data_IF_788102035269
#
_entry.id   IF_788102035269
#
_cell.length_a   1.000
_cell.length_b   1.000
_cell.length_c   1.000
_cell.angle_alpha   90.00
_cell.angle_beta   90.00
_cell.angle_gamma   90.00
#
_symmetry.space_group_name_H-M   'P 1'
#
loop_
_entity.id
_entity.type
_entity.pdbx_description
1 polymer ?
#
# COMPACT_ATOMS: atom_id res chain seq x y z
N UNK A 1 -4.53 31.30 13.29
CA UNK A 1 -5.18 30.07 12.37
C UNK A 1 -6.26 30.02 13.16
N UNK A 2 -7.73 29.86 12.67
CA UNK A 2 -8.84 30.07 13.10
C UNK A 2 -9.22 28.15 13.50
N UNK A 3 -10.12 27.81 14.01
CA UNK A 3 -10.26 26.28 14.35
C UNK A 3 -11.76 26.38 13.39
N UNK A 4 -11.56 25.09 13.11
CA UNK A 4 -12.79 25.00 12.03
C UNK A 4 -13.99 25.48 13.01
N UNK A 5 -15.07 25.77 12.66
CA UNK A 5 -16.41 25.79 13.32
C UNK A 5 -17.44 25.02 13.62
N UNK A 6 -18.29 24.34 14.50
CA UNK A 6 -18.65 23.31 14.49
C UNK A 6 -20.13 23.83 13.75
N UNK A 7 -20.64 22.94 12.81
CA UNK A 7 -21.97 23.26 12.29
C UNK A 7 -22.86 22.15 12.74
N UNK A 8 -22.88 21.10 13.45
CA UNK A 8 -24.06 19.95 13.64
C UNK A 8 -24.12 19.37 12.87
N UNK A 9 -23.75 19.40 12.01
CA UNK A 9 -23.47 18.06 10.92
C UNK A 9 -21.93 17.16 11.22
N UNK A 10 -22.06 16.39 11.22
CA UNK A 10 -21.11 15.12 11.77
C UNK A 10 -19.95 14.97 10.98
N UNK A 11 -20.51 14.72 9.91
CA UNK A 11 -19.59 14.46 8.32
C UNK A 11 -18.87 15.94 8.10
N UNK A 12 -20.01 17.03 7.80
CA UNK A 12 -19.37 18.06 7.54
C UNK A 12 -18.02 18.67 8.47
N UNK A 13 -18.27 18.46 9.85
CA UNK A 13 -17.62 19.17 11.14
C UNK A 13 -16.05 18.06 11.08
N UNK A 14 -16.55 16.55 10.56
CA UNK A 14 -14.85 15.47 10.61
C UNK A 14 -14.33 16.65 9.06
N UNK A 15 -15.13 16.57 7.98
CA UNK A 15 -14.35 16.65 6.81
C UNK A 15 -13.59 18.32 6.80
N UNK A 16 -14.45 19.21 7.82
CA UNK A 16 -13.47 20.61 8.15
C UNK A 16 -12.43 20.14 9.19
N UNK A 17 -12.29 19.40 10.13
CA UNK A 17 -11.52 19.07 11.04
C UNK A 17 -10.13 18.28 10.29
N UNK A 18 -10.65 17.39 9.49
CA UNK A 18 -9.18 16.74 8.33
C UNK A 18 -8.79 18.02 7.64
N UNK A 19 -9.55 18.95 6.67
CA UNK A 19 -8.84 19.75 6.23
C UNK A 19 -7.81 20.84 6.82
N UNK A 20 -8.41 21.26 8.05
CA UNK A 20 -7.19 22.44 9.03
C UNK A 20 -6.55 21.46 9.36
N UNK A 21 -6.69 20.08 9.66
CA UNK A 21 -5.03 19.14 10.13
C UNK A 21 -4.54 19.30 8.97
N UNK A 22 -4.91 18.70 7.40
CA UNK A 22 -4.27 18.44 6.46
C UNK A 22 -3.47 19.82 6.42
N UNK A 23 -3.95 21.41 6.22
CA UNK A 23 -3.40 22.41 5.84
C UNK A 23 -2.56 22.48 6.57
N UNK A 24 -2.20 22.29 8.24
CA UNK A 24 -1.09 22.31 9.03
C UNK A 24 -0.36 21.60 9.27
N UNK A 25 -0.59 20.13 8.71
CA UNK A 25 0.36 19.20 8.05
C UNK A 25 1.18 19.84 6.97
N UNK A 26 0.81 20.43 5.66
CA UNK A 26 1.46 20.69 5.09
C UNK A 26 2.05 22.22 5.18
N UNK A 27 1.77 22.74 6.22
CA UNK A 27 2.72 23.73 6.75
C UNK A 27 4.26 23.22 7.09
N UNK A 28 3.79 22.48 8.07
CA UNK A 28 4.71 21.68 9.05
C UNK A 28 5.69 21.14 8.16
N UNK A 29 5.19 20.48 7.31
CA UNK A 29 5.98 19.07 6.57
C UNK A 29 6.73 19.96 5.29
N UNK A 30 8.35 19.98 5.10
CA UNK A 30 8.87 20.70 3.66
C UNK A 30 8.92 19.01 3.04
N UNK A 31 9.23 19.01 1.72
CA UNK A 31 8.59 18.18 0.80
C UNK A 31 9.52 17.69 0.43
N UNK A 32 10.76 17.86 1.18
CA UNK A 32 12.11 16.47 1.41
C UNK A 32 11.95 16.03 2.97
N UNK A 33 10.93 15.91 3.51
CA UNK A 33 10.90 14.76 4.40
C UNK A 33 10.30 13.55 4.53
N UNK A 34 11.12 13.21 3.77
CA UNK A 34 10.27 11.74 2.90
C UNK A 34 9.98 10.99 4.19
N UNK A 35 10.18 10.50 5.14
CA UNK A 35 10.14 9.72 6.24
C UNK A 35 8.85 10.39 7.04
N UNK A 36 8.54 11.41 7.39
CA UNK A 36 7.46 12.03 7.61
C UNK A 36 6.08 12.01 6.57
N UNK A 37 6.25 11.72 5.88
CA UNK A 37 5.48 11.70 4.32
C UNK A 37 4.84 10.10 4.66
N UNK A 38 6.28 9.22 5.11
CA UNK A 38 5.93 7.77 5.37
C UNK A 38 4.84 7.59 6.42
N UNK A 39 5.18 7.94 7.14
CA UNK A 39 4.53 8.41 8.62
C UNK A 39 3.02 8.56 8.36
N UNK A 40 3.03 9.77 7.89
CA UNK A 40 1.65 10.36 7.65
C UNK A 40 0.81 9.82 6.91
N UNK A 41 0.99 8.93 5.62
CA UNK A 41 0.64 7.55 4.99
C UNK A 41 0.08 6.79 5.80
N UNK A 42 1.10 5.93 6.56
CA UNK A 42 0.56 4.98 7.73
C UNK A 42 -0.50 5.24 8.40
N UNK A 43 -0.61 6.77 9.04
CA UNK A 43 -1.79 7.44 10.09
C UNK A 43 -2.84 7.39 8.84
N UNK A 44 -2.81 7.94 7.90
CA UNK A 44 -3.89 7.94 6.80
C UNK A 44 -4.40 6.84 6.65
N UNK A 45 -3.82 5.74 6.37
CA UNK A 45 -4.43 3.84 6.16
C UNK A 45 -5.10 3.98 7.28
N UNK A 46 -4.43 4.18 8.16
CA UNK A 46 -5.29 3.64 9.51
C UNK A 46 -6.69 4.09 9.62
N UNK A 47 -6.12 5.32 9.18
CA UNK A 47 -7.94 6.01 9.16
C UNK A 47 -9.41 5.54 8.00
N UNK A 48 -8.86 4.55 7.29
CA UNK A 48 -9.22 4.67 6.21
C UNK A 48 -9.18 5.62 4.90
N UNK A 49 -8.41 6.81 5.43
CA UNK A 49 -8.48 8.17 4.28
C UNK A 49 -7.56 7.44 3.43
N UNK A 50 -7.65 6.08 2.42
CA UNK A 50 -6.83 5.77 1.54
C UNK A 50 -6.27 6.70 0.12
N UNK A 51 -6.67 7.87 -0.50
CA UNK A 51 -6.73 8.23 -1.03
C UNK A 51 -5.34 9.59 -0.63
N UNK A 52 -6.10 9.89 0.49
CA UNK A 52 -4.96 10.76 1.68
C UNK A 52 -3.35 10.17 1.78
N UNK A 53 -3.51 8.58 1.84
CA UNK A 53 -2.23 7.97 2.05
C UNK A 53 -1.66 7.87 0.93
N UNK A 54 -2.50 7.47 -0.09
CA UNK A 54 -1.42 7.00 -1.45
C UNK A 54 -1.05 8.35 -1.62
N UNK A 55 -1.47 9.77 -1.62
CA UNK A 55 -0.54 11.07 -1.62
C UNK A 55 0.46 11.29 -0.92
N UNK A 56 0.61 10.66 0.22
CA UNK A 56 1.66 10.75 1.08
C UNK A 56 2.62 9.89 0.36
N UNK A 57 1.72 8.34 0.77
CA UNK A 57 3.15 7.53 -0.06
C UNK A 57 3.45 7.92 -1.00
N UNK A 58 3.44 8.25 -2.31
CA UNK A 58 4.01 9.03 -3.20
C UNK A 58 5.30 9.85 -3.15
N UNK A 59 5.07 10.86 -2.46
CA UNK A 59 5.94 11.80 -1.68
C UNK A 59 7.04 11.12 -1.32
N UNK A 60 7.01 10.14 -0.28
CA UNK A 60 7.72 8.89 0.38
C UNK A 60 8.60 8.03 -0.52
N UNK A 61 8.37 8.03 -1.72
CA UNK A 61 8.99 7.39 -3.06
C UNK A 61 10.43 7.47 -3.83
N UNK A 62 10.35 9.24 -3.41
CA UNK A 62 11.70 10.25 -3.52
C UNK A 62 12.61 9.54 -2.83
N UNK A 63 12.47 8.82 -1.65
CA UNK A 63 13.94 8.31 -0.57
C UNK A 63 14.09 6.97 -1.11
N UNK A 64 15.41 6.78 -0.97
CA UNK A 64 15.64 5.52 -1.44
C UNK A 64 15.49 4.64 -0.15
N UNK A 65 15.66 4.91 0.81
CA UNK A 65 15.41 4.00 2.21
C UNK A 65 13.89 3.86 2.09
N UNK A 66 13.01 4.40 2.02
CA UNK A 66 11.72 4.44 2.35
C UNK A 66 10.77 3.86 0.89
N UNK A 67 11.86 3.93 -0.14
CA UNK A 67 10.65 3.01 -1.31
C UNK A 67 10.16 1.85 -0.96
N UNK A 68 10.93 1.32 -0.72
CA UNK A 68 10.36 -0.67 -0.78
C UNK A 68 8.87 0.05 0.43
N UNK A 69 9.09 -0.11 1.07
CA UNK A 69 8.01 0.74 2.04
C UNK A 69 6.75 1.00 1.68
N UNK A 70 6.79 2.48 0.47
CA UNK A 70 6.07 3.21 -0.04
C UNK A 70 5.19 2.24 -0.79
N UNK A 71 5.80 1.47 -1.62
CA UNK A 71 5.67 0.92 -2.84
C UNK A 71 4.51 -0.17 -2.11
N UNK A 72 4.99 -0.93 -1.10
CA UNK A 72 4.40 -2.09 -0.67
C UNK A 72 2.98 -1.50 0.26
N UNK A 73 2.89 -0.38 0.75
CA UNK A 73 2.06 0.54 1.06
C UNK A 73 0.88 1.13 0.13
N UNK A 74 1.72 1.50 -1.14
CA UNK A 74 0.76 2.07 -1.69
C UNK A 74 0.08 0.71 -2.57
N UNK A 75 0.64 -0.12 -2.98
CA UNK A 75 -0.02 -1.56 -3.23
C UNK A 75 -1.07 -1.88 -2.07
N UNK A 76 -0.87 -1.94 -0.79
CA UNK A 76 -1.67 -2.05 0.08
C UNK A 76 -3.02 -1.23 -0.44
N UNK A 77 -3.07 -0.21 -0.15
CA UNK A 77 -3.87 0.82 -0.19
C UNK A 77 -4.54 1.12 -1.81
N UNK A 78 -4.22 0.47 -3.12
CA UNK A 78 -4.72 -0.02 -4.58
C UNK A 78 -5.35 -1.30 -4.22
N UNK A 79 -5.31 -2.38 -3.39
CA UNK A 79 -5.81 -3.09 -2.83
C UNK A 79 -7.26 -3.72 -2.55
N UNK A 80 -7.02 -2.36 -1.30
CA UNK A 80 -7.68 -2.46 -0.62
C UNK A 80 -9.25 -1.27 -0.92
N UNK A 81 -9.04 -0.34 -1.75
CA UNK A 81 -10.05 0.22 -3.10
C UNK A 81 -10.56 -0.57 -4.13
N UNK A 82 -9.85 -2.03 -4.00
CA UNK A 82 -10.26 -2.96 -5.34
C UNK A 82 -9.58 -3.17 -6.84
N UNK A 83 -8.68 -1.55 -6.95
CA UNK A 83 -7.84 -1.41 -8.20
C UNK A 83 -6.86 -2.08 -8.65
N UNK A 84 -6.75 -3.29 -8.31
CA UNK A 84 -6.18 -4.33 -8.29
C UNK A 84 -4.98 -4.18 -9.85
N UNK A 85 -5.58 -3.49 -10.88
CA UNK A 85 -4.53 -3.49 -12.21
C UNK A 85 -3.31 -2.57 -11.17
N UNK A 86 -4.10 -1.46 -10.64
CA UNK A 86 -2.86 -0.27 -10.43
C UNK A 86 -2.16 -0.76 -9.43
N UNK A 87 -2.45 -1.46 -8.41
CA UNK A 87 -1.67 -2.31 -7.30
C UNK A 87 -0.77 -3.21 -8.37
N UNK A 88 -1.14 -3.68 -8.91
CA UNK A 88 0.13 -4.75 -9.84
C UNK A 88 1.13 -4.31 -10.73
N UNK A 89 0.55 -3.04 -10.72
CA UNK A 89 1.28 -2.01 -11.84
C UNK A 89 2.73 -1.29 -10.64
N UNK A 90 2.17 -1.08 -9.70
CA UNK A 90 2.60 -0.15 -8.71
C UNK A 90 4.00 -1.17 -7.72
N UNK A 91 3.61 -2.38 -7.65
CA UNK A 91 4.27 -3.43 -6.88
C UNK A 91 4.82 -3.80 -7.94
N UNK A 92 5.04 -4.39 -8.89
CA UNK A 92 5.83 -4.60 -9.80
C UNK A 92 7.07 -3.76 -10.44
N UNK A 93 6.64 -2.10 -9.76
CA UNK A 93 7.97 -1.34 -10.00
C UNK A 93 8.90 -1.69 -8.95
N UNK A 94 8.15 -2.07 -7.69
CA UNK A 94 9.03 -2.55 -6.54
C UNK A 94 10.18 -3.71 -6.60
N UNK A 95 9.91 -4.20 -7.73
CA UNK A 95 10.85 -5.88 -7.99
C UNK A 95 11.57 -5.53 -8.66
N UNK A 96 11.63 -4.12 -9.31
CA UNK A 96 13.25 -3.69 -10.33
C UNK A 96 13.97 -2.87 -9.43
N UNK A 97 13.50 -2.61 -7.64
CA UNK A 97 14.73 -1.78 -7.12
C UNK A 97 15.80 -2.81 -6.30
N UNK A 98 17.19 -2.43 -7.10
CA UNK A 98 18.41 -3.28 -6.84
C UNK A 98 18.98 -3.52 -5.44
N UNK A 99 19.61 -4.32 -5.24
CA UNK A 99 19.89 -4.80 -4.00
C UNK A 99 19.01 -5.29 -3.10
N UNK A 100 17.79 -6.03 -3.50
CA UNK A 100 16.65 -6.46 -2.65
C UNK A 100 16.59 -7.76 -2.76
N UNK A 101 16.39 -8.62 -1.84
CA UNK A 101 16.49 -10.11 -2.28
C UNK A 101 14.73 -10.68 -1.98
N UNK A 102 14.23 -11.79 -2.08
CA UNK A 102 12.57 -12.49 -2.32
C UNK A 102 12.27 -12.20 -0.79
N UNK A 103 13.57 -12.26 0.60
CA UNK A 103 12.87 -11.68 1.86
C UNK A 103 12.37 -10.89 2.11
N UNK A 104 13.42 -9.68 1.85
CA UNK A 104 12.70 -8.04 1.54
C UNK A 104 11.38 -7.53 0.98
N UNK A 105 11.48 -8.83 -0.27
CA UNK A 105 9.63 -8.47 -0.78
C UNK A 105 8.94 -8.85 -0.81
N UNK A 106 9.27 -10.20 0.45
CA UNK A 106 7.70 -10.75 0.18
C UNK A 106 6.61 -10.10 0.86
N UNK A 107 6.40 -9.15 1.06
CA UNK A 107 5.10 -8.66 1.26
C UNK A 107 4.68 -7.78 -0.30
N UNK A 108 5.20 -7.55 -0.77
CA UNK A 108 5.47 -6.66 -1.96
C UNK A 108 5.01 -8.27 -3.02
N UNK A 109 5.35 -9.19 -2.53
CA UNK A 109 5.32 -10.41 -3.87
C UNK A 109 4.17 -10.91 -3.31
N UNK A 110 3.48 -10.94 -2.13
CA UNK A 110 2.30 -11.52 -1.76
C UNK A 110 1.06 -10.57 -2.41
N UNK A 111 1.67 -9.54 -2.02
CA UNK A 111 0.33 -8.74 -2.50
C UNK A 111 0.19 -8.71 -4.27
N UNK A 112 1.58 -9.11 -4.96
CA UNK A 112 1.07 -9.10 -6.40
C UNK A 112 0.49 -10.07 -6.39
N UNK A 113 0.92 -11.10 -5.94
CA UNK A 113 0.35 -12.56 -5.85
C UNK A 113 -1.09 -12.41 -6.06
N UNK A 114 -2.17 -11.42 -5.28
CA UNK A 114 -2.90 -11.64 -4.31
C UNK A 114 -3.69 -10.34 -5.82
N UNK A 115 -3.08 -9.76 -6.39
CA UNK A 115 -3.72 -8.41 -6.85
C UNK A 115 -3.57 -9.50 -8.70
N UNK A 116 -2.60 -10.15 -8.75
CA UNK A 116 -2.91 -11.28 -9.59
C UNK A 116 -3.94 -12.01 -10.29
N UNK A 117 -4.45 -12.80 -8.99
CA UNK A 117 -5.16 -13.76 -8.76
C UNK A 117 -7.00 -12.97 -8.49
N UNK A 118 -6.84 -11.40 -8.29
CA UNK A 118 -8.40 -11.12 -8.48
C UNK A 118 -8.32 -10.84 -9.94
N UNK A 119 -7.16 -10.69 -10.73
CA UNK A 119 -7.77 -9.94 -12.06
C UNK A 119 -7.65 -11.71 -13.08
N UNK A 120 -7.49 -12.82 -12.35
CA UNK A 120 -7.69 -13.99 -13.13
C UNK A 120 -6.36 -14.54 -14.29
N UNK A 121 -5.10 -13.82 -13.44
CA UNK A 121 -4.12 -14.27 -13.91
C UNK A 121 -3.20 -15.27 -12.94
N UNK A 122 -3.73 -16.68 -13.24
CA UNK A 122 -3.97 -17.43 -12.43
C UNK A 122 -2.17 -18.18 -12.25
N UNK A 123 -1.53 -18.06 -13.63
CA UNK A 123 -0.25 -18.72 -13.55
C UNK A 123 0.81 -17.68 -12.84
N UNK A 124 0.51 -16.15 -13.08
CA UNK A 124 1.25 -15.19 -12.24
C UNK A 124 1.22 -15.23 -10.72
N UNK A 125 -0.21 -15.45 -10.82
CA UNK A 125 -0.40 -15.43 -9.11
C UNK A 125 0.33 -16.70 -8.41
N UNK A 126 0.12 -17.71 -8.71
CA UNK A 126 0.69 -19.26 -8.50
C UNK A 126 2.06 -18.73 -8.42
N UNK A 127 2.87 -18.27 -9.56
CA UNK A 127 4.44 -17.66 -9.16
C UNK A 127 4.33 -16.94 -8.61
N UNK A 128 4.12 -15.74 -8.26
CA UNK A 128 4.44 -14.83 -7.08
C UNK A 128 3.98 -15.56 -5.71
N UNK A 129 2.92 -16.16 -5.26
CA UNK A 129 2.77 -17.18 -4.06
C UNK A 129 3.70 -18.25 -3.80
N UNK A 130 4.43 -19.19 -4.71
CA UNK A 130 5.30 -19.87 -4.93
C UNK A 130 6.54 -19.22 -3.99
N UNK A 131 6.89 -17.90 -4.88
CA UNK A 131 8.27 -17.41 -4.07
C UNK A 131 7.73 -16.51 -2.76
N UNK A 132 6.65 -16.10 -2.35
CA UNK A 132 6.32 -16.25 -1.05
C UNK A 132 6.68 -17.23 -0.24
N UNK A 133 5.81 -18.46 -0.43
CA UNK A 133 6.16 -19.77 0.28
C UNK A 133 7.42 -20.30 0.18
N UNK A 134 8.40 -20.04 -0.82
CA UNK A 134 9.93 -20.50 -0.60
C UNK A 134 10.44 -19.75 0.38
N UNK A 135 10.08 -18.22 0.41
CA UNK A 135 10.56 -17.28 1.38
C UNK A 135 10.07 -18.01 2.78
N UNK A 136 8.91 -17.91 2.88
CA UNK A 136 8.41 -18.29 4.67
C UNK A 136 6.82 -18.81 4.09
N UNK A 137 7.17 -19.72 4.64
CA UNK A 137 5.98 -20.95 4.40
C UNK A 137 5.14 -20.78 5.54
N UNK A 138 4.95 -19.81 6.45
CA UNK A 138 3.55 -19.10 7.29
C UNK A 138 3.63 -17.96 7.15
N UNK A 139 3.85 -17.28 5.86
CA UNK A 139 3.64 -15.62 5.21
C UNK A 139 2.18 -15.83 5.09
N UNK A 140 1.19 -15.25 6.22
CA UNK A 140 -0.17 -15.05 5.93
C UNK A 140 -1.05 -16.27 5.45
N UNK A 141 -1.61 -16.36 4.35
CA UNK A 141 -2.55 -17.28 3.73
C UNK A 141 -1.98 -18.03 2.46
N UNK A 142 -0.53 -17.67 2.41
CA UNK A 142 0.00 -17.40 1.01
C UNK A 142 -0.16 -19.13 0.45
N UNK A 143 0.20 -20.07 1.71
CA UNK A 143 0.12 -21.40 1.37
C UNK A 143 -1.34 -21.82 0.97
N UNK A 144 -2.36 -21.36 1.60
CA UNK A 144 -3.51 -21.70 1.44
C UNK A 144 -4.30 -21.30 -0.02
N UNK A 145 -3.81 -20.46 -0.03
CA UNK A 145 -3.71 -19.64 -1.50
C UNK A 145 -3.41 -20.27 -2.91
N UNK A 146 -2.40 -20.90 -2.65
CA UNK A 146 -1.50 -21.64 -3.65
C UNK A 146 -1.89 -22.95 -3.58
N UNK A 147 -2.25 -23.64 -2.70
CA UNK A 147 -2.65 -24.96 -2.77
C UNK A 147 -4.67 -24.74 -3.85
N UNK A 148 -5.01 -23.69 -3.30
CA UNK A 148 -6.58 -23.28 -4.18
C UNK A 148 -5.97 -22.97 -5.73
N UNK A 149 -4.84 -22.70 -6.17
CA UNK A 149 -4.78 -22.11 -7.45
C UNK A 149 -4.56 -23.82 -8.06
N UNK A 150 -3.77 -24.57 -6.82
CA UNK A 150 -3.27 -25.58 -7.79
C UNK A 150 -4.23 -26.95 -8.38
N UNK A 151 -5.26 -26.30 -7.55
CA UNK A 151 -6.91 -27.00 -7.60
C UNK A 151 -7.36 -26.78 -9.26
N UNK A 152 -7.44 -25.52 -8.95
CA UNK A 152 -7.74 -24.90 -10.49
C UNK A 152 -7.42 -25.36 -11.15
N UNK A 153 -6.24 -25.19 -11.23
CA UNK A 153 -5.37 -25.78 -12.46
C UNK A 153 -5.02 -26.96 -12.82
N UNK A 154 -6.01 -28.13 -12.38
CA UNK A 154 -6.00 -29.17 -12.73
C UNK A 154 -7.81 -29.76 -13.70
#
# INVERSE_FOLDING_TARGET
>A
MREPAISGDEQADFDALLRHFKEGVARSLGEDDHESHYDLGVAYKEMGLLDDAIEEFQKALRSRSHRLPAYEALGQCFVEQGRHQVAATVLSRALHEPGLDDEQRVGVLYLLAYSCEALQRWDEARSYYQRVYATDIHFRDAAARLAALDQVAR
#
